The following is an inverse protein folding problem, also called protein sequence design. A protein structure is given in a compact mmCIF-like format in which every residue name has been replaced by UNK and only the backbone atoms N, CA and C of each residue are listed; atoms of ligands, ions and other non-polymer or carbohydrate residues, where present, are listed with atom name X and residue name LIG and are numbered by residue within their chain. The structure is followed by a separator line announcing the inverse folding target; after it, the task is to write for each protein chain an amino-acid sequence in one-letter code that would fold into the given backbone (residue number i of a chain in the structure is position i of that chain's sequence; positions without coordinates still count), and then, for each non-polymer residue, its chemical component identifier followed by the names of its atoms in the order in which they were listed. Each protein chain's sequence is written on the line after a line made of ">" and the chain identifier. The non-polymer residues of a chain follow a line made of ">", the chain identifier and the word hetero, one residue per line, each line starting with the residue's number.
data_IF_441575014619
#
_entry.id   IF_441575014619
#
_cell.length_a   1.000
_cell.length_b   1.000
_cell.length_c   1.000
_cell.angle_alpha   90.00
_cell.angle_beta   90.00
_cell.angle_gamma   90.00
#
_symmetry.space_group_name_H-M   'P 1'
#
loop_
_entity.id
_entity.type
_entity.pdbx_description
1 polymer ?
#
# COMPACT_ATOMS: atom_id res chain seq x y z
N UNK A 1 -33.69 -3.69 -13.24
CA UNK A 1 -32.41 -4.08 -13.73
C UNK A 1 -32.95 -3.66 -15.79
N UNK A 2 -31.67 -3.01 -16.14
CA UNK A 2 -31.42 -2.63 -17.39
C UNK A 2 -32.36 -3.23 -18.86
N UNK A 3 -32.88 -4.33 -18.71
CA UNK A 3 -33.57 -4.65 -19.86
C UNK A 3 -32.63 -5.44 -21.12
N UNK A 4 -31.58 -4.77 -20.61
CA UNK A 4 -30.70 -5.11 -22.02
C UNK A 4 -30.36 -6.91 -22.00
N UNK A 5 -30.25 -7.62 -23.11
CA UNK A 5 -29.62 -8.76 -23.18
C UNK A 5 -28.70 -8.93 -22.58
N UNK A 6 -28.67 -10.51 -22.15
CA UNK A 6 -27.95 -11.33 -21.71
C UNK A 6 -26.23 -11.53 -22.69
N UNK A 7 -25.10 -11.06 -22.05
CA UNK A 7 -24.08 -11.27 -23.14
C UNK A 7 -24.04 -12.38 -23.73
N UNK A 8 -23.15 -11.90 -24.60
CA UNK A 8 -22.24 -13.41 -25.46
C UNK A 8 -21.19 -14.07 -24.83
N UNK A 9 -21.22 -15.55 -24.34
CA UNK A 9 -20.48 -16.01 -23.58
C UNK A 9 -18.63 -15.81 -24.16
N UNK A 10 -18.39 -15.46 -25.60
CA UNK A 10 -17.54 -15.72 -26.52
C UNK A 10 -16.62 -14.19 -26.96
N UNK A 11 -17.32 -13.31 -26.38
CA UNK A 11 -16.72 -11.97 -26.56
C UNK A 11 -15.98 -11.52 -25.70
N UNK A 12 -14.78 -10.46 -26.01
CA UNK A 12 -13.69 -10.02 -25.14
C UNK A 12 -14.45 -9.10 -23.81
N UNK A 13 -14.75 -8.64 -22.86
CA UNK A 13 -15.25 -7.94 -22.43
C UNK A 13 -15.85 -6.36 -23.22
N UNK A 14 -14.87 -5.99 -24.12
CA UNK A 14 -15.06 -4.33 -24.49
C UNK A 14 -14.97 -5.08 -26.26
N UNK A 15 -15.06 -5.55 -26.93
CA UNK A 15 -14.95 -5.75 -28.05
C UNK A 15 -16.05 -5.44 -28.79
N UNK A 16 -15.63 -4.35 -29.48
CA UNK A 16 -16.97 -3.54 -30.48
C UNK A 16 -17.84 -2.98 -29.87
N UNK A 17 -17.11 -2.63 -28.60
CA UNK A 17 -17.95 -1.38 -27.70
C UNK A 17 -17.16 -0.48 -27.40
N UNK A 18 -15.61 -0.47 -27.57
CA UNK A 18 -14.61 0.13 -28.16
C UNK A 18 -13.27 -0.35 -28.75
N UNK A 19 -12.33 0.19 -29.12
CA UNK A 19 -11.24 0.01 -29.90
C UNK A 19 -10.41 -0.59 -28.11
N UNK A 20 -9.50 -1.36 -28.91
CA UNK A 20 -8.72 -2.26 -28.11
C UNK A 20 -6.98 -1.51 -27.21
N UNK A 21 -6.69 0.13 -27.75
CA UNK A 21 -5.66 0.67 -27.08
C UNK A 21 -6.14 1.06 -25.41
N UNK A 22 -7.24 1.24 -25.12
CA UNK A 22 -7.52 1.69 -24.08
C UNK A 22 -8.41 0.79 -22.94
N UNK A 23 -7.65 0.12 -22.96
CA UNK A 23 -8.16 -1.00 -21.56
C UNK A 23 -7.90 -0.98 -20.27
N UNK A 24 -6.52 0.16 -20.27
CA UNK A 24 -6.89 0.22 -18.78
C UNK A 24 -6.63 1.54 -18.52
N UNK A 25 -7.02 2.64 -19.56
CA UNK A 25 -8.27 3.73 -19.06
C UNK A 25 -9.10 2.84 -18.41
N UNK A 26 -10.31 2.16 -18.94
CA UNK A 26 -11.39 1.62 -19.14
C UNK A 26 -11.45 1.19 -17.26
N UNK A 27 -10.47 0.71 -17.16
CA UNK A 27 -10.19 -0.31 -15.82
C UNK A 27 -9.98 0.96 -14.75
N UNK A 28 -9.24 2.08 -14.76
CA UNK A 28 -9.53 2.90 -14.17
C UNK A 28 -10.98 4.04 -13.99
N UNK A 29 -11.75 3.90 -14.95
CA UNK A 29 -13.16 4.37 -14.95
C UNK A 29 -14.05 3.56 -14.50
N UNK A 30 -13.83 2.47 -14.67
CA UNK A 30 -14.62 0.97 -13.92
C UNK A 30 -14.31 1.24 -12.12
N UNK A 31 -12.96 1.06 -11.89
CA UNK A 31 -12.59 0.92 -10.15
C UNK A 31 -13.60 3.13 -9.55
N UNK A 32 -13.22 4.02 -10.58
CA UNK A 32 -14.07 5.14 -10.17
C UNK A 32 -15.64 5.21 -10.12
N UNK A 33 -15.73 4.28 -11.01
CA UNK A 33 -17.58 4.44 -11.24
C UNK A 33 -17.81 2.96 -10.14
N UNK A 34 -17.15 1.38 -9.90
CA UNK A 34 -17.41 0.97 -8.46
C UNK A 34 -17.15 1.33 -7.36
N UNK A 35 -16.40 2.46 -6.74
CA UNK A 35 -16.15 3.46 -5.48
C UNK A 35 -17.16 4.03 -5.53
N UNK A 36 -18.29 5.01 -6.30
CA UNK A 36 -18.77 5.95 -6.24
C UNK A 36 -20.07 5.30 -5.96
N UNK A 37 -20.22 4.05 -6.74
CA UNK A 37 -21.29 3.10 -6.98
C UNK A 37 -21.72 2.45 -5.21
N UNK A 38 -20.57 1.55 -5.21
CA UNK A 38 -20.19 1.34 -3.54
C UNK A 38 -20.73 2.29 -2.35
N UNK A 39 -19.92 3.60 -2.85
CA UNK A 39 -20.59 4.76 -1.08
C UNK A 39 -21.33 4.81 -1.51
N UNK A 40 -22.41 4.87 -1.99
CA UNK A 40 -24.03 5.24 -2.53
C UNK A 40 -24.42 4.54 -2.10
N UNK A 41 -23.79 3.23 -2.03
CA UNK A 41 -24.93 2.40 -0.93
C UNK A 41 -25.87 3.19 0.52
N UNK A 42 -27.21 3.00 0.16
CA UNK A 42 -27.96 3.54 1.21
C UNK A 42 -28.58 2.36 1.89
N UNK A 43 -29.14 2.48 3.42
CA UNK A 43 -29.55 1.67 4.39
C UNK A 43 -28.77 0.33 5.14
N UNK A 44 -29.44 -0.28 5.64
CA UNK A 44 -28.78 -1.54 6.29
C UNK A 44 -28.18 -2.52 4.96
N UNK A 45 -27.47 -3.89 5.37
CA UNK A 45 -26.94 -4.48 4.25
C UNK A 45 -27.47 -4.94 3.64
N UNK A 46 -26.90 -4.25 2.43
CA UNK A 46 -27.91 -4.07 0.81
C UNK A 46 -27.96 -5.77 -0.09
N UNK A 47 -28.40 -6.49 -0.67
CA UNK A 47 -28.31 -7.54 -1.83
C UNK A 47 -26.86 -6.96 -2.63
N UNK A 48 -26.48 -6.42 -2.90
CA UNK A 48 -25.56 -5.46 -3.63
C UNK A 48 -24.14 -5.59 -2.79
N UNK A 49 -23.90 -5.37 -1.68
CA UNK A 49 -23.30 -5.59 -0.88
C UNK A 49 -22.40 -7.28 -0.99
N UNK A 50 -23.42 -8.43 -0.97
CA UNK A 50 -23.17 -9.90 -1.53
C UNK A 50 -22.17 -9.71 -2.71
N UNK A 51 -22.50 -9.00 -3.62
CA UNK A 51 -22.12 -8.52 -5.49
C UNK A 51 -20.94 -8.14 -5.04
N UNK A 52 -20.51 -7.49 -4.42
CA UNK A 52 -19.37 -6.41 -4.08
C UNK A 52 -18.40 -7.38 -3.20
N UNK A 53 -18.63 -8.25 -2.35
CA UNK A 53 -17.56 -9.07 -1.50
C UNK A 53 -17.54 -10.25 -2.45
N UNK A 54 -18.43 -10.82 -3.22
CA UNK A 54 -17.95 -11.76 -4.22
C UNK A 54 -17.01 -11.38 -4.85
N UNK A 55 -17.25 -10.32 -5.72
CA UNK A 55 -16.32 -9.42 -6.54
C UNK A 55 -14.96 -9.26 -6.17
N UNK A 56 -14.82 -8.96 -4.99
CA UNK A 56 -13.93 -8.79 -3.86
C UNK A 56 -12.71 -10.17 -4.00
N UNK A 57 -13.62 -11.62 -3.77
CA UNK A 57 -13.25 -12.45 -2.89
C UNK A 57 -12.40 -13.39 -4.29
N UNK A 58 -13.42 -13.11 -5.79
CA UNK A 58 -12.68 -13.42 -6.79
C UNK A 58 -11.36 -12.93 -7.56
N UNK A 59 -11.66 -11.43 -7.26
CA UNK A 59 -10.64 -10.75 -8.11
C UNK A 59 -9.16 -11.16 -6.98
N UNK A 60 -9.29 -11.47 -6.34
CA UNK A 60 -8.13 -11.33 -4.87
C UNK A 60 -7.98 -13.16 -4.98
N UNK A 61 -8.71 -14.33 -5.74
CA UNK A 61 -8.46 -15.76 -5.41
C UNK A 61 -8.82 -15.82 -4.42
N UNK A 62 -9.89 -15.77 -3.38
CA UNK A 62 -10.12 -15.97 -2.08
C UNK A 62 -11.29 -16.92 -2.22
N UNK A 63 -11.18 -17.85 -1.44
CA UNK A 63 -12.76 -18.90 -1.25
C UNK A 63 -14.18 -18.18 -1.32
N UNK A 64 -14.90 -18.74 -1.89
CA UNK A 64 -16.58 -18.31 -1.79
C UNK A 64 -16.55 -17.97 -0.60
N UNK A 65 -17.79 -16.91 -0.78
CA UNK A 65 -18.35 -16.19 0.70
C UNK A 65 -19.10 -17.63 0.94
N UNK A 66 -20.07 -18.10 2.20
CA UNK A 66 -20.55 -19.13 2.36
C UNK A 66 -21.66 -18.83 2.88
N UNK A 67 -22.54 -19.86 2.40
CA UNK A 67 -24.13 -19.16 2.48
C UNK A 67 -24.56 -18.44 3.81
N UNK A 68 -23.79 -19.19 4.81
CA UNK A 68 -24.18 -18.47 6.06
C UNK A 68 -23.58 -17.13 6.82
N UNK A 69 -22.47 -16.71 6.08
CA UNK A 69 -21.78 -15.51 6.30
C UNK A 69 -22.06 -14.15 5.39
N UNK A 70 -21.95 -13.34 6.86
CA UNK A 70 -22.34 -12.04 5.82
C UNK A 70 -21.48 -11.16 4.78
N UNK A 71 -22.01 -10.35 3.97
CA UNK A 71 -21.36 -9.76 3.15
C UNK A 71 -20.30 -9.48 3.87
N UNK A 72 -19.26 -9.14 3.29
CA UNK A 72 -17.65 -8.73 3.28
C UNK A 72 -17.23 -9.51 4.97
N UNK A 73 -17.80 -10.17 5.92
CA UNK A 73 -17.45 -10.73 6.80
C UNK A 73 -16.08 -11.74 6.27
N UNK A 74 -14.91 -11.75 6.95
CA UNK A 74 -13.80 -12.13 6.85
C UNK A 74 -12.76 -11.85 5.53
N UNK A 75 -13.03 -10.82 4.86
CA UNK A 75 -12.64 -10.35 3.75
C UNK A 75 -11.70 -9.41 4.18
N UNK A 76 -12.15 -8.63 5.64
CA UNK A 76 -11.73 -7.76 6.23
C UNK A 76 -11.51 -8.09 7.88
N UNK A 77 -10.79 -7.68 8.50
CA UNK A 77 -10.52 -8.53 10.22
C UNK A 77 -12.29 -7.82 10.55
N UNK A 78 -12.45 -8.67 10.91
CA UNK A 78 -14.10 -8.73 11.02
C UNK A 78 -14.00 -7.59 12.34
N UNK A 79 -14.81 -6.79 12.17
CA UNK A 79 -15.53 -5.52 13.23
C UNK A 79 -16.20 -6.11 14.47
N UNK A 80 -15.99 -7.31 14.99
CA UNK A 80 -16.26 -7.53 15.96
C UNK A 80 -15.43 -7.20 17.14
N UNK A 81 -16.19 -5.93 17.60
CA UNK A 81 -15.10 -4.83 18.70
C UNK A 81 -13.71 -4.65 17.99
N UNK A 82 -13.06 -4.24 17.20
CA UNK A 82 -11.80 -3.78 16.98
C UNK A 82 -11.29 -3.61 18.60
N UNK A 83 -10.86 -4.57 19.16
CA UNK A 83 -9.78 -4.03 20.41
C UNK A 83 -8.58 -3.05 19.59
N UNK A 84 -9.32 -1.90 19.97
CA UNK A 84 -8.42 -0.57 19.49
C UNK A 84 -6.69 -1.18 20.20
N UNK A 85 -6.81 -2.05 21.09
CA UNK A 85 -5.21 -3.15 21.58
C UNK A 85 -4.67 -3.40 20.32
N UNK A 86 -3.70 -2.38 19.43
CA UNK A 86 -2.87 -2.56 18.67
C UNK A 86 -2.78 -1.75 17.01
N UNK A 87 -4.01 -1.13 17.25
CA UNK A 87 -3.71 -0.48 15.67
C UNK A 87 -3.42 1.18 16.47
N UNK A 88 -1.69 2.24 15.46
CA UNK A 88 -2.03 3.41 15.77
C UNK A 88 -2.93 4.20 15.86
N UNK A 89 -3.07 5.48 16.49
CA UNK A 89 -4.10 6.50 16.57
C UNK A 89 -3.49 7.65 15.58
N UNK A 90 -4.42 8.26 15.03
CA UNK A 90 -4.08 9.54 14.93
C UNK A 90 -2.74 9.91 15.81
N UNK A 91 -3.30 10.84 17.08
CA UNK A 91 -2.35 11.59 18.19
C UNK A 91 -0.92 10.83 18.16
N UNK A 92 -1.09 9.45 18.21
CA UNK A 92 0.67 8.49 18.39
C UNK A 92 1.16 9.09 17.09
N UNK A 93 0.32 9.00 15.71
CA UNK A 93 1.89 8.83 14.74
C UNK A 93 1.51 10.53 14.42
N UNK A 94 0.94 11.39 14.58
CA UNK A 94 1.12 13.02 14.78
C UNK A 94 2.69 13.14 16.02
N UNK A 95 2.03 12.48 17.14
CA UNK A 95 3.09 12.61 17.84
C UNK A 95 4.81 11.78 17.73
N UNK A 96 4.84 10.91 16.71
CA UNK A 96 5.76 10.33 15.89
C UNK A 96 6.56 11.19 14.87
N UNK A 97 5.18 12.01 13.72
CA UNK A 97 6.04 12.74 12.91
C UNK A 97 5.21 14.35 13.20
N UNK A 98 5.60 15.05 13.97
CA UNK A 98 5.03 16.00 14.52
C UNK A 98 5.48 17.33 13.66
N UNK A 99 5.60 17.18 12.77
CA UNK A 99 6.59 18.44 11.28
C UNK A 99 5.74 17.75 10.42
N UNK A 100 4.97 16.46 9.95
CA UNK A 100 3.92 16.12 9.29
C UNK A 100 2.60 17.02 9.00
N UNK A 101 2.23 17.11 7.61
CA UNK A 101 0.53 17.86 7.89
C UNK A 101 -0.29 16.56 7.79
N UNK A 102 -1.21 17.00 9.06
CA UNK A 102 -2.39 16.24 9.72
C UNK A 102 -2.96 15.76 8.96
N UNK A 103 -3.25 16.39 7.43
CA UNK A 103 -4.04 15.98 6.18
C UNK A 103 -3.40 14.82 5.84
N UNK A 104 -2.02 14.38 5.76
CA UNK A 104 -1.86 13.36 5.07
C UNK A 104 -1.50 12.34 5.88
N UNK A 105 -1.13 12.43 7.19
CA UNK A 105 -0.94 11.49 8.45
C UNK A 105 -2.55 10.91 8.52
N UNK A 106 -3.45 11.74 8.18
CA UNK A 106 -5.30 11.50 8.47
C UNK A 106 -5.38 10.23 7.35
N UNK A 107 -4.78 10.64 5.87
CA UNK A 107 -5.31 9.44 5.02
C UNK A 107 -4.24 8.72 4.79
N UNK A 108 -2.78 8.80 5.73
CA UNK A 108 -1.78 7.35 5.83
C UNK A 108 -2.49 6.37 6.73
N UNK A 109 -2.88 7.11 7.43
CA UNK A 109 -3.49 6.20 9.22
C UNK A 109 -3.73 4.99 8.78
N UNK A 110 -4.94 4.92 7.91
CA UNK A 110 -5.84 3.70 7.87
C UNK A 110 -4.80 2.62 7.09
N UNK A 111 -4.01 3.05 6.38
CA UNK A 111 -3.32 2.15 5.22
C UNK A 111 -1.60 1.85 5.57
N UNK A 112 -1.64 2.67 6.80
CA UNK A 112 -0.85 2.39 7.66
C UNK A 112 -0.51 1.07 8.79
N UNK A 113 -2.24 1.04 9.34
CA UNK A 113 -2.79 0.23 10.30
C UNK A 113 -2.88 -1.34 9.51
N UNK A 114 -3.55 -1.02 8.43
CA UNK A 114 -3.81 -2.23 7.43
C UNK A 114 -2.22 -2.82 7.09
N UNK A 115 -1.50 -2.14 6.40
CA UNK A 115 -0.27 -2.61 5.97
C UNK A 115 0.66 -3.59 6.94
N UNK A 116 -0.12 -2.75 8.31
CA UNK A 116 1.38 -3.53 9.89
C UNK A 116 0.56 -4.44 10.55
N UNK A 117 -0.87 -5.20 10.04
CA UNK A 117 -1.43 -5.69 10.39
C UNK A 117 -1.13 -7.02 9.48
N UNK A 118 -1.46 -6.77 8.46
CA UNK A 118 -1.02 -7.53 6.93
C UNK A 118 0.77 -8.11 7.01
N UNK A 119 1.45 -7.66 7.40
CA UNK A 119 3.00 -8.16 7.42
C UNK A 119 3.45 -8.30 8.96
N UNK A 120 2.66 -8.53 9.56
CA UNK A 120 2.59 -8.57 11.33
C UNK A 120 3.72 -7.97 12.04
N UNK A 121 3.36 -6.71 11.71
CA UNK A 121 4.55 -5.35 12.58
C UNK A 121 3.12 -5.26 13.45
N UNK A 122 2.99 -6.00 14.73
CA UNK A 122 2.29 -5.88 15.25
C UNK A 122 2.88 -5.35 16.87
N UNK A 123 3.67 -5.79 17.25
CA UNK A 123 4.37 -5.49 18.74
C UNK A 123 4.68 -4.30 18.42
N UNK A 124 4.38 -3.80 19.40
CA UNK A 124 5.08 -2.19 19.82
C UNK A 124 6.25 -1.85 19.59
N UNK A 125 7.29 -2.29 19.58
CA UNK A 125 8.78 -2.21 18.83
C UNK A 125 8.62 -2.31 17.40
N UNK A 126 8.26 -2.95 16.55
CA UNK A 126 8.10 -3.46 15.67
C UNK A 126 7.33 -2.37 14.45
N UNK A 127 6.52 -1.79 15.04
CA UNK A 127 5.86 -0.46 14.54
C UNK A 127 6.67 0.38 14.93
N UNK A 128 7.02 0.94 15.52
CA UNK A 128 8.12 1.61 16.44
C UNK A 128 9.15 1.71 14.94
N UNK A 129 9.93 1.04 15.12
CA UNK A 129 11.09 0.45 13.95
C UNK A 129 10.59 1.14 12.41
N UNK A 130 9.16 0.07 11.85
CA UNK A 130 8.84 0.48 10.91
C UNK A 130 8.57 1.58 10.55
N UNK A 131 7.40 2.56 11.64
CA UNK A 131 7.30 3.77 11.43
C UNK A 131 8.17 5.00 11.50
N UNK A 132 9.40 4.54 12.24
CA UNK A 132 10.77 5.15 11.67
C UNK A 132 11.39 5.39 10.68
N UNK A 133 11.62 3.99 10.11
CA UNK A 133 11.89 4.01 8.89
C UNK A 133 11.39 4.52 7.55
N UNK A 134 10.04 4.30 7.68
CA UNK A 134 9.49 5.21 6.70
C UNK A 134 8.96 6.61 7.08
N UNK A 135 8.88 6.73 8.18
CA UNK A 135 9.55 8.28 8.46
C UNK A 135 10.38 9.09 7.56
N UNK A 136 11.42 8.44 7.76
CA UNK A 136 12.67 8.99 7.17
C UNK A 136 12.34 9.08 5.83
N UNK A 137 12.45 7.76 5.50
CA UNK A 137 12.48 7.78 4.08
C UNK A 137 11.53 8.13 3.05
N UNK A 138 10.11 8.80 3.64
CA UNK A 138 9.28 9.78 3.12
C UNK A 138 8.93 11.44 3.49
N UNK A 139 10.04 12.01 3.71
CA UNK A 139 10.61 13.13 4.64
C UNK A 139 9.42 13.28 5.50
N UNK A 140 9.23 12.38 7.02
CA UNK A 140 8.10 12.68 7.77
C UNK A 140 7.02 12.51 6.91
N UNK A 141 6.68 11.51 6.11
CA UNK A 141 5.64 11.45 5.89
C UNK A 141 4.68 12.61 4.99
N UNK A 142 5.91 13.38 4.28
CA UNK A 142 5.08 14.28 3.43
C UNK A 142 5.21 14.29 2.22
N UNK A 143 5.65 13.20 1.69
CA UNK A 143 5.79 12.61 0.17
C UNK A 143 5.95 11.29 0.05
N UNK A 144 4.90 10.72 -1.08
CA UNK A 144 5.11 9.43 -1.25
C UNK A 144 6.20 8.79 -2.40
N UNK A 145 6.43 10.07 -3.62
CA UNK A 145 7.84 10.08 -4.86
C UNK A 145 8.55 10.53 -4.10
N UNK A 146 9.73 10.78 -4.78
CA UNK A 146 10.99 11.72 -4.76
C UNK A 146 10.76 12.45 -5.02
N UNK A 147 11.56 13.78 -5.19
CA UNK A 147 11.37 15.05 -5.38
C UNK A 147 12.32 15.07 -6.65
N UNK A 148 13.37 14.31 -6.93
CA UNK A 148 14.39 14.47 -7.75
C UNK A 148 13.30 14.05 -9.45
N UNK A 149 13.80 14.38 -10.50
CA UNK A 149 12.96 13.83 -11.67
C UNK A 149 13.15 12.62 -11.83
N UNK A 150 14.21 11.56 -11.53
CA UNK A 150 14.68 10.04 -11.53
C UNK A 150 15.05 10.05 -13.22
N UNK A 151 16.12 11.17 -13.78
CA UNK A 151 17.13 10.84 -15.16
C UNK A 151 18.31 10.25 -14.74
N UNK A 152 18.53 10.37 -12.98
CA UNK A 152 19.58 9.76 -13.08
C UNK A 152 19.89 8.10 -13.03
N UNK A 153 18.67 7.49 -12.79
CA UNK A 153 18.08 6.13 -12.67
C UNK A 153 18.39 5.56 -14.25
N UNK A 154 17.95 6.21 -15.69
CA UNK A 154 18.03 6.22 -16.71
C UNK A 154 19.24 5.32 -16.86
N UNK A 155 18.75 3.68 -17.74
CA UNK A 155 20.02 3.05 -17.83
C UNK A 155 20.97 2.19 -16.65
N UNK A 156 20.51 2.68 -15.39
CA UNK A 156 20.57 1.77 -14.07
C UNK A 156 20.24 0.50 -14.34
N UNK A 157 21.30 -0.77 -15.25
CA UNK A 157 20.95 -1.95 -15.17
C UNK A 157 20.79 -2.77 -14.25
N UNK A 158 21.23 -2.39 -13.14
CA UNK A 158 21.19 -3.37 -11.66
C UNK A 158 20.05 -2.71 -11.13
N UNK A 159 19.12 -1.81 -11.61
CA UNK A 159 18.05 -1.22 -10.98
C UNK A 159 16.60 -1.81 -12.29
N UNK A 160 17.22 -2.69 -13.24
CA UNK A 160 16.52 -3.23 -14.48
C UNK A 160 16.00 -2.00 -15.18
N UNK A 161 16.38 -0.79 -15.30
CA UNK A 161 16.09 -0.06 -16.20
C UNK A 161 17.19 -0.01 -17.63
N UNK A 162 16.59 -0.30 -18.64
CA UNK A 162 17.28 -1.05 -19.65
C UNK A 162 16.48 -0.45 -20.71
N UNK A 163 15.82 0.56 -21.06
CA UNK A 163 14.45 0.87 -21.77
C UNK A 163 14.41 2.25 -21.33
N UNK A 164 14.90 2.92 -22.62
CA UNK A 164 14.25 4.28 -23.43
C UNK A 164 13.12 5.12 -22.14
N UNK A 165 13.54 6.27 -21.54
CA UNK A 165 13.20 6.49 -20.44
C UNK A 165 12.56 5.80 -19.27
N UNK A 166 12.90 4.31 -18.93
CA UNK A 166 12.96 3.98 -17.52
C UNK A 166 13.53 4.58 -16.52
N UNK A 167 14.40 5.50 -16.56
CA UNK A 167 14.72 6.32 -14.87
C UNK A 167 13.41 7.32 -14.62
N UNK A 168 13.05 7.97 -15.21
CA UNK A 168 11.99 8.84 -14.90
C UNK A 168 10.30 7.96 -14.72
N UNK A 169 10.41 7.24 -15.31
CA UNK A 169 9.10 6.23 -15.76
C UNK A 169 9.34 5.42 -14.19
N UNK A 170 10.08 4.86 -13.32
CA UNK A 170 10.36 3.93 -12.30
C UNK A 170 10.96 4.61 -11.51
N UNK A 171 11.10 5.89 -11.42
CA UNK A 171 11.92 6.78 -10.44
C UNK A 171 10.78 6.10 -8.90
N UNK A 172 11.36 6.94 -8.05
CA UNK A 172 11.63 6.45 -6.11
C UNK A 172 9.98 7.18 -5.94
N UNK A 173 8.91 5.89 -5.57
CA UNK A 173 7.91 5.99 -5.21
C UNK A 173 7.75 5.40 -3.70
N UNK A 174 6.42 5.24 -3.15
CA UNK A 174 6.01 4.75 -2.06
C UNK A 174 6.70 5.25 -0.55
N UNK A 175 6.38 4.98 0.79
CA UNK A 175 7.13 5.60 1.57
C UNK A 175 8.47 4.65 2.12
N UNK A 176 8.66 4.04 0.96
CA UNK A 176 10.13 3.26 1.16
C UNK A 176 10.98 3.42 0.28
N UNK A 177 10.85 4.35 -1.04
CA UNK A 177 11.48 4.74 -2.03
C UNK A 177 11.67 3.79 -2.88
N UNK A 178 10.55 2.72 -3.31
CA UNK A 178 10.91 1.71 -4.39
C UNK A 178 11.26 2.65 -5.75
N UNK A 179 12.24 1.91 -6.88
CA UNK A 179 13.47 2.49 -7.49
C UNK A 179 13.78 1.46 -8.54
N UNK A 180 13.03 1.76 -9.78
CA UNK A 180 13.92 0.92 -11.05
C UNK A 180 13.08 -0.41 -10.88
N UNK A 181 13.19 -0.77 -12.48
CA UNK A 181 11.93 -1.12 -13.42
C UNK A 181 11.86 -2.95 -12.78
N UNK A 182 12.87 -3.58 -12.24
CA UNK A 182 13.13 -4.51 -11.42
C UNK A 182 12.26 -4.33 -10.21
N UNK A 183 12.59 -3.47 -9.52
CA UNK A 183 11.49 -3.49 -8.16
C UNK A 183 10.07 -2.89 -8.48
N UNK A 184 9.92 -2.40 -9.44
CA UNK A 184 8.38 -1.93 -9.96
C UNK A 184 7.60 -3.49 -10.15
N UNK A 185 8.09 -3.93 -11.17
CA UNK A 185 7.80 -5.53 -10.95
C UNK A 185 7.47 -6.37 -9.90
N UNK A 186 8.88 -6.47 -9.05
CA UNK A 186 8.38 -7.52 -7.99
C UNK A 186 7.50 -7.04 -7.11
N UNK A 187 7.24 -5.63 -6.85
CA UNK A 187 6.43 -4.98 -6.18
C UNK A 187 5.34 -5.47 -6.42
N UNK A 188 4.39 -4.98 -7.93
CA UNK A 188 3.53 -5.30 -8.33
C UNK A 188 3.01 -6.75 -8.62
N UNK A 189 3.98 -7.41 -8.73
CA UNK A 189 3.32 -9.07 -8.81
C UNK A 189 3.12 -9.16 -7.43
N UNK A 190 3.71 -9.09 -6.25
CA UNK A 190 3.22 -9.62 -5.26
C UNK A 190 2.35 -8.93 -4.50
N UNK A 191 2.11 -7.35 -4.69
CA UNK A 191 0.97 -6.70 -4.24
C UNK A 191 -0.37 -6.82 -5.47
N UNK A 192 -0.47 -7.71 -6.36
CA UNK A 192 -1.45 -8.29 -7.35
C UNK A 192 -1.58 -6.83 -8.41
N UNK A 193 -0.94 -5.97 -8.16
CA UNK A 193 -1.08 -4.76 -9.23
C UNK A 193 -0.24 -4.80 -10.44
N UNK A 194 -1.02 -3.81 -11.37
CA UNK A 194 0.55 -3.66 -12.60
C UNK A 194 1.11 -2.47 -12.26
N UNK A 195 1.86 -2.68 -11.88
CA UNK A 195 2.87 -1.31 -11.15
C UNK A 195 3.75 -1.02 -12.51
N UNK A 196 4.08 -1.65 -13.75
CA UNK A 196 4.77 -1.46 -15.17
C UNK A 196 4.03 -0.51 -16.10
N UNK A 197 2.51 -1.33 -15.84
CA UNK A 197 1.72 -0.13 -17.13
C UNK A 197 1.54 1.12 -16.06
N UNK A 198 1.31 0.99 -14.77
CA UNK A 198 0.78 1.81 -14.01
C UNK A 198 1.86 2.10 -12.77
N UNK A 199 3.02 2.71 -13.26
CA UNK A 199 4.24 2.79 -11.82
C UNK A 199 3.48 4.25 -10.92
N UNK A 200 2.97 5.14 -11.20
CA UNK A 200 2.45 6.57 -10.66
C UNK A 200 1.51 5.94 -9.72
N UNK A 201 1.07 4.50 -9.79
CA UNK A 201 -0.33 4.45 -8.50
C UNK A 201 0.71 3.85 -7.22
N UNK A 202 2.16 3.90 -7.38
CA UNK A 202 2.70 3.44 -5.98
C UNK A 202 3.09 4.46 -5.12
N UNK A 203 2.43 5.98 -5.66
CA UNK A 203 2.53 7.11 -4.90
C UNK A 203 1.25 7.40 -4.28
N UNK A 204 0.46 6.52 -4.75
CA UNK A 204 -1.31 6.20 -3.66
C UNK A 204 -0.73 5.90 -2.69
N UNK A 205 -1.92 6.94 -1.81
CA UNK A 205 -1.53 5.95 0.04
C UNK A 205 -1.60 4.83 0.25
N UNK A 206 -2.66 4.15 -0.08
CA UNK A 206 -2.80 2.38 -0.38
C UNK A 206 -1.32 1.46 -0.26
N UNK A 207 -1.15 1.83 -1.76
CA UNK A 207 0.18 1.07 -2.31
C UNK A 207 1.43 1.66 -1.91
N UNK A 208 1.37 3.34 -1.47
CA UNK A 208 2.67 3.54 -0.74
C UNK A 208 3.36 2.87 0.73
N UNK A 209 1.68 2.71 1.54
CA UNK A 209 2.03 1.82 2.43
C UNK A 209 2.20 0.37 2.21
N UNK A 210 1.29 -0.46 1.19
CA UNK A 210 1.77 -1.80 1.44
C UNK A 210 2.77 -2.17 0.56
N UNK A 211 3.34 -1.08 -0.40
CA UNK A 211 4.97 -1.33 -0.38
C UNK A 211 6.00 -0.90 0.27
N UNK A 212 5.99 -0.57 1.24
CA UNK A 212 6.49 -0.24 2.43
C UNK A 212 6.67 -1.46 3.21
N UNK A 213 5.51 -1.91 3.34
CA UNK A 213 5.16 -3.48 4.36
C UNK A 213 5.67 -4.80 3.35
N UNK A 214 5.68 -4.65 2.41
CA UNK A 214 6.17 -5.90 1.31
C UNK A 214 7.36 -5.35 1.31
N UNK A 215 8.56 -4.68 1.20
CA UNK A 215 9.92 -4.45 1.19
C UNK A 215 10.17 -4.54 2.75
N UNK A 216 9.60 -4.58 3.53
CA UNK A 216 9.90 -4.76 5.02
C UNK A 216 9.81 -6.31 5.30
N UNK A 217 8.42 -6.92 4.78
CA UNK A 217 8.75 -8.52 5.22
C UNK A 217 9.40 -9.14 4.11
N UNK A 218 9.90 -9.02 3.03
CA UNK A 218 10.59 -9.57 2.13
C UNK A 218 12.13 -9.73 2.37
N UNK A 219 12.78 -8.54 3.64
CA UNK A 219 13.67 -8.83 4.05
C UNK A 219 14.11 -9.41 5.54
N UNK A 220 12.73 -9.61 5.94
CA UNK A 220 12.75 -10.16 7.40
C UNK A 220 12.46 -8.79 8.43
N UNK A 221 12.89 -7.85 8.20
CA UNK A 221 12.81 -6.46 9.21
C UNK A 221 12.39 -6.80 10.37
N UNK A 222 11.25 -7.63 10.62
CA UNK A 222 10.36 -7.95 11.97
C UNK A 222 11.47 -8.50 12.75
N UNK A 223 12.76 -9.23 12.48
CA UNK A 223 13.52 -10.24 13.26
C UNK A 223 14.69 -8.84 13.92
N UNK A 224 14.72 -8.07 13.30
CA UNK A 224 15.88 -7.03 13.68
C UNK A 224 15.68 -6.25 14.35
N UNK A 225 13.67 -6.19 14.49
CA UNK A 225 13.27 -5.07 15.21
C UNK A 225 12.88 -5.30 16.35
N UNK A 226 12.06 -7.01 16.07
CA UNK A 226 12.25 -7.69 17.71
C UNK A 226 14.05 -7.29 18.54
N UNK A 227 15.04 -7.49 18.09
CA UNK A 227 16.33 -7.64 18.27
C UNK A 227 16.79 -6.04 18.83
N UNK A 228 15.85 -4.93 18.42
CA UNK A 228 15.93 -3.50 18.81
C UNK A 228 17.31 -3.16 17.53
N UNK A 229 17.35 -3.61 16.23
CA UNK A 229 18.98 -3.36 15.87
C UNK A 229 18.83 -2.06 14.67
N UNK A 230 18.14 -1.29 14.72
CA UNK A 230 18.15 0.10 13.93
C UNK A 230 19.29 -0.21 12.98
N UNK A 231 20.59 -0.24 13.60
CA UNK A 231 21.70 -0.17 12.48
C UNK A 231 21.28 -1.13 11.57
N UNK A 232 20.94 -2.40 11.87
CA UNK A 232 21.13 -3.31 10.74
C UNK A 232 20.20 -3.01 9.56
N UNK A 233 18.70 -2.62 10.20
CA UNK A 233 17.37 -2.41 9.38
C UNK A 233 17.80 -0.82 8.47
N UNK A 234 18.58 -0.17 9.10
CA UNK A 234 19.16 1.04 8.26
C UNK A 234 19.69 0.64 7.21
N UNK A 235 20.98 -0.36 7.46
CA UNK A 235 22.05 -1.08 6.60
C UNK A 235 20.69 -1.57 5.17
N UNK A 236 19.98 -2.32 5.77
CA UNK A 236 19.22 -3.00 4.66
C UNK A 236 18.89 -2.50 3.83
N UNK A 237 17.80 -1.10 4.46
CA UNK A 237 17.00 -0.21 3.75
C UNK A 237 17.80 0.84 2.58
N UNK A 238 18.97 1.28 3.32
CA UNK A 238 19.72 2.96 2.69
C UNK A 238 20.76 2.03 1.67
N UNK A 239 21.32 0.93 2.11
CA UNK A 239 22.66 0.21 1.73
C UNK A 239 23.99 0.66 2.50
N UNK A 240 23.64 1.59 3.85
CA UNK A 240 24.09 2.31 4.53
C UNK A 240 23.94 2.82 5.78
N UNK A 241 24.51 3.60 6.72
CA UNK A 241 24.15 4.26 7.73
C UNK A 241 23.61 5.82 7.00
N UNK A 242 23.17 5.91 5.73
CA UNK A 242 23.08 7.39 5.85
C UNK A 242 21.41 7.74 6.15
N UNK A 243 21.52 8.84 6.90
CA UNK A 243 20.28 9.47 7.85
C UNK A 243 19.87 8.73 9.11
N UNK A 244 20.80 7.87 9.49
CA UNK A 244 20.91 7.16 10.68
C UNK A 244 19.86 8.02 11.83
N UNK A 245 20.65 8.99 12.15
CA UNK A 245 20.48 9.60 13.39
C UNK A 245 19.23 10.16 13.34
N UNK A 246 18.70 10.99 12.40
CA UNK A 246 16.93 10.91 12.04
C UNK A 246 15.61 9.94 12.29
N UNK A 247 16.60 8.58 11.87
CA UNK A 247 15.98 7.41 11.93
C UNK A 247 16.10 7.09 13.37
N UNK A 248 16.99 7.36 14.08
CA UNK A 248 17.13 7.07 15.51
C UNK A 248 16.11 8.30 16.30
N UNK A 249 16.18 9.50 15.98
CA UNK A 249 15.23 10.44 16.77
C UNK A 249 13.26 9.88 15.92
N UNK A 250 13.01 9.47 15.24
CA UNK A 250 11.70 9.29 15.28
C UNK A 250 11.72 7.65 15.78
N UNK A 251 12.60 6.90 15.64
CA UNK A 251 12.47 5.45 16.76
C UNK A 251 12.47 6.29 18.43
N UNK A 252 13.39 6.62 19.18
CA UNK A 252 13.01 7.38 20.16
C UNK A 252 11.29 7.75 20.29
N UNK A 253 11.23 8.97 19.64
CA UNK A 253 9.59 9.27 19.72
C UNK A 253 8.82 8.02 19.94
N UNK A 254 9.18 7.25 18.65
CA UNK A 254 7.99 6.42 18.65
C UNK A 254 8.08 5.50 19.99
N UNK A 255 9.05 5.05 20.46
CA UNK A 255 9.31 3.73 21.21
C UNK A 255 8.11 4.84 23.09
N UNK A 256 8.89 6.02 22.94
CA UNK A 256 8.03 7.30 24.08
C UNK A 256 6.76 7.12 23.37
N UNK A 257 5.56 6.99 22.69
CA UNK A 257 4.54 6.88 22.55
C UNK A 257 3.90 6.12 22.63
N UNK A 258 4.54 4.75 22.29
CA UNK A 258 4.21 3.42 22.65
C UNK A 258 4.79 2.55 24.35
N UNK A 259 5.41 3.61 25.07
CA UNK A 259 5.94 3.05 26.26
C UNK A 259 6.89 1.72 26.50
N UNK A 260 7.76 2.35 25.20
CA UNK A 260 8.90 1.87 25.58
C UNK A 260 9.96 2.01 25.92
N UNK A 261 10.92 1.20 27.03
CA UNK A 261 11.93 1.32 27.74
C UNK A 261 13.52 0.99 27.63
#
# INVERSE_FOLDING_TARGET
>A
MSGLPLRPILRNPYEGLYQAPNLGQYRKLAAQRLQQLITNLKDDLNPKDVLVDSTIRILNNLPPRRVDQEPYEGLYPRTAEVSTSGLITQDQLSAIAPYSSTYRLTQLLPHLNTTMQRYAINTPLRKAHFLAQVGHESDGFNTNEEYASGADYEWRTDLGNVQVGDGVRFKGRGLIQVTGRSNYAACGQALGVDLIGNPQRLADFDLACLSAGWYWDTRSLNNYADDDDVLTITRIINGGLNGLADRQDYLARAKQVFGIG
#
